data_IF_288119800718
#
_entry.id   IF_288119800718
#
_cell.length_a   1.000
_cell.length_b   1.000
_cell.length_c   1.000
_cell.angle_alpha   90.00
_cell.angle_beta   90.00
_cell.angle_gamma   90.00
#
_symmetry.space_group_name_H-M   'P 1'
#
loop_
_entity.id
_entity.type
_entity.pdbx_description
1 polymer ?
#
# COMPACT_ATOMS: atom_id res chain seq x y z
N UNK A 1 -7.53 -6.33 24.16
CA UNK A 1 -6.48 -6.64 23.69
C UNK A 1 -5.56 -7.68 24.72
N UNK A 2 -5.66 -9.01 24.12
CA UNK A 2 -4.51 -9.88 24.75
C UNK A 2 -3.57 -9.55 25.30
N UNK A 3 -2.64 -9.29 26.08
CA UNK A 3 -1.28 -8.60 26.80
C UNK A 3 -0.57 -9.76 26.04
N UNK A 4 0.45 -9.14 25.57
CA UNK A 4 1.67 -10.06 24.96
C UNK A 4 2.46 -10.92 26.26
N UNK A 5 2.77 -11.39 25.76
CA UNK A 5 2.62 -13.45 26.38
C UNK A 5 4.97 -13.40 26.83
N UNK A 6 5.36 -12.55 26.12
CA UNK A 6 6.62 -12.10 26.25
C UNK A 6 7.83 -13.43 25.91
N UNK A 7 7.08 -14.42 25.04
CA UNK A 7 7.87 -15.62 24.72
C UNK A 7 8.68 -15.12 23.32
N UNK A 8 9.31 -15.86 22.80
CA UNK A 8 9.98 -15.56 21.04
C UNK A 8 9.02 -15.76 20.16
N UNK A 9 8.14 -16.87 20.15
CA UNK A 9 6.88 -17.24 19.35
C UNK A 9 5.94 -16.15 19.33
N UNK A 10 5.02 -15.12 20.55
CA UNK A 10 4.91 -14.22 20.31
C UNK A 10 5.52 -12.96 19.74
N UNK A 11 6.62 -12.98 19.92
CA UNK A 11 7.56 -11.58 19.35
C UNK A 11 7.34 -12.06 17.69
N UNK A 12 7.76 -12.55 17.64
CA UNK A 12 7.83 -13.13 16.20
C UNK A 12 7.04 -13.65 15.44
N UNK A 13 5.60 -14.34 16.05
CA UNK A 13 4.38 -14.91 15.10
C UNK A 13 3.69 -14.74 15.80
N UNK A 14 3.40 -13.74 16.76
CA UNK A 14 2.09 -13.20 17.54
C UNK A 14 1.28 -14.54 17.88
N UNK A 15 2.00 -15.71 18.65
CA UNK A 15 1.47 -16.97 19.12
C UNK A 15 0.47 -17.62 18.35
N UNK A 16 0.41 -17.34 17.06
CA UNK A 16 -0.63 -18.20 16.03
C UNK A 16 -1.91 -18.00 16.08
N UNK A 17 -2.43 -17.26 16.86
CA UNK A 17 -3.92 -17.11 17.12
C UNK A 17 -4.70 -15.57 16.90
N UNK A 18 -3.75 -15.02 15.83
CA UNK A 18 -4.50 -13.67 15.79
C UNK A 18 -6.02 -13.99 14.29
N UNK A 19 -6.82 -13.62 15.21
CA UNK A 19 -8.83 -13.84 14.37
C UNK A 19 -8.13 -13.09 12.65
N UNK A 20 -8.73 -14.07 11.94
CA UNK A 20 -9.03 -13.87 10.86
C UNK A 20 -9.01 -12.00 10.13
N UNK A 21 -9.79 -11.04 10.72
CA UNK A 21 -9.89 -10.11 10.49
C UNK A 21 -8.71 -9.14 10.86
N UNK A 22 -8.06 -9.32 11.88
CA UNK A 22 -7.06 -8.31 12.45
C UNK A 22 -6.02 -9.08 10.92
N UNK A 23 -5.47 -10.22 11.23
CA UNK A 23 -4.92 -10.44 9.97
C UNK A 23 -5.07 -9.75 8.36
N UNK A 24 -6.60 -9.89 8.20
CA UNK A 24 -6.80 -9.11 7.16
C UNK A 24 -6.03 -7.62 6.78
N UNK A 25 -7.04 -7.27 7.97
CA UNK A 25 -6.67 -5.60 7.89
C UNK A 25 -5.24 -4.86 8.10
N UNK A 26 -4.37 -6.17 8.96
CA UNK A 26 -2.72 -5.61 8.76
C UNK A 26 -2.49 -6.19 7.53
N UNK A 27 -2.78 -6.76 7.20
CA UNK A 27 -2.23 -7.20 5.36
C UNK A 27 -2.65 -6.45 4.36
N UNK A 28 -3.86 -6.00 4.52
CA UNK A 28 -4.40 -4.67 4.18
C UNK A 28 -3.58 -3.43 4.07
N UNK A 29 -3.20 -2.91 4.97
CA UNK A 29 -2.21 -1.76 5.90
C UNK A 29 -1.36 -1.89 5.04
N UNK A 30 -0.66 -2.97 5.39
CA UNK A 30 1.09 -3.31 5.06
C UNK A 30 1.36 -3.60 3.40
N UNK A 31 0.02 -4.25 2.58
CA UNK A 31 0.22 -4.25 1.36
C UNK A 31 0.11 -2.84 0.99
N UNK A 32 -0.56 -1.93 1.44
CA UNK A 32 -0.87 -0.22 0.88
C UNK A 32 0.02 0.40 1.74
N UNK A 33 1.52 0.34 1.02
CA UNK A 33 2.61 1.74 1.07
C UNK A 33 2.03 2.97 0.86
N UNK A 34 3.35 3.70 1.16
CA UNK A 34 3.01 5.56 0.63
C UNK A 34 3.09 5.07 -1.01
N UNK A 35 3.51 4.01 -1.73
CA UNK A 35 3.21 3.99 -3.46
C UNK A 35 1.91 4.31 -3.23
N UNK A 36 0.79 3.50 -2.67
CA UNK A 36 -0.74 3.87 -3.50
C UNK A 36 -1.09 5.34 -2.73
N UNK A 37 -0.06 6.08 -1.70
CA UNK A 37 -1.25 7.80 -1.68
C UNK A 37 -0.36 8.57 -2.15
N UNK A 38 1.15 7.70 -2.55
CA UNK A 38 2.35 9.13 -3.55
C UNK A 38 1.97 8.61 -5.19
N UNK A 39 2.82 7.14 -4.95
CA UNK A 39 3.12 6.71 -6.25
C UNK A 39 1.70 6.56 -6.97
N UNK A 40 0.98 5.87 -6.53
CA UNK A 40 -0.59 5.68 -8.12
C UNK A 40 -1.12 6.47 -7.83
N UNK A 41 -1.61 7.86 -6.83
CA UNK A 41 -2.25 8.85 -7.74
C UNK A 41 -1.09 9.50 -8.75
N UNK A 42 0.09 9.46 -8.36
CA UNK A 42 0.93 10.04 -9.44
C UNK A 42 0.75 9.39 -10.61
N UNK A 43 0.60 8.08 -10.60
CA UNK A 43 0.60 7.59 -12.20
C UNK A 43 -0.57 7.56 -12.60
N UNK A 44 -1.94 7.58 -11.91
CA UNK A 44 -3.22 8.02 -12.63
C UNK A 44 -3.05 9.17 -12.69
N UNK A 45 -2.66 10.25 -12.53
CA UNK A 45 -2.35 11.87 -12.74
C UNK A 45 -2.01 11.56 -14.08
N UNK A 46 -1.22 10.85 -14.36
CA UNK A 46 -0.11 10.87 -15.58
C UNK A 46 -0.90 10.28 -16.71
N UNK A 47 -1.38 9.07 -16.53
CA UNK A 47 -1.89 8.42 -17.66
C UNK A 47 -3.07 7.93 -17.69
N UNK A 48 -4.44 8.65 -17.02
CA UNK A 48 -5.51 8.85 -16.97
C UNK A 48 -6.20 7.30 -16.17
N UNK A 49 -7.05 7.15 -16.90
CA UNK A 49 -7.54 6.02 -16.85
C UNK A 49 -7.23 4.49 -17.23
N UNK A 50 -6.02 4.51 -17.75
CA UNK A 50 -5.40 3.44 -18.00
C UNK A 50 -4.52 2.95 -16.53
N UNK A 51 -4.49 3.66 -15.89
CA UNK A 51 -4.12 3.02 -14.58
C UNK A 51 -4.98 2.48 -13.88
N UNK A 52 -6.12 2.11 -14.24
CA UNK A 52 -6.79 0.95 -13.61
C UNK A 52 -6.34 -0.34 -13.94
N UNK A 53 -5.73 -0.32 -14.75
CA UNK A 53 -5.15 -2.02 -14.84
C UNK A 53 -4.52 -2.34 -14.34
N UNK A 54 -3.49 -1.25 -13.63
CA UNK A 54 -2.35 -1.56 -12.80
C UNK A 54 -3.05 -2.51 -11.63
N UNK A 55 -4.09 -1.53 -10.45
CA UNK A 55 -4.47 -2.36 -9.91
C UNK A 55 -5.55 -3.55 -10.03
N UNK A 56 -6.35 -3.85 -11.49
CA UNK A 56 -6.79 -5.03 -11.63
C UNK A 56 -5.87 -5.94 -11.87
N UNK A 57 -4.61 -5.62 -12.38
CA UNK A 57 -3.84 -7.08 -12.58
C UNK A 57 -2.92 -7.32 -11.65
N UNK A 58 -2.52 -5.95 -9.98
CA UNK A 58 -1.98 -6.66 -8.95
C UNK A 58 -3.20 -7.50 -8.38
N UNK A 59 -4.41 -6.77 -8.38
CA UNK A 59 -5.49 -7.69 -7.82
C UNK A 59 -6.04 -9.12 -8.06
N UNK A 60 -5.92 -8.96 -9.50
CA UNK A 60 -6.08 -10.71 -9.83
C UNK A 60 -4.99 -11.55 -9.29
N UNK A 61 -3.50 -11.32 -9.71
CA UNK A 61 -2.61 -11.75 -9.05
C UNK A 61 -2.46 -11.96 -7.32
N UNK A 62 -2.74 -10.97 -6.77
CA UNK A 62 -3.10 -10.96 -5.31
C UNK A 62 -4.60 -12.57 -4.27
N UNK A 63 -5.38 -12.07 -5.55
CA UNK A 63 -6.25 -13.23 -5.29
C UNK A 63 -6.00 -14.20 -5.47
N UNK A 64 -4.98 -14.48 -6.92
CA UNK A 64 -4.53 -16.12 -7.07
C UNK A 64 -3.28 -16.22 -5.62
N UNK A 65 -2.51 -15.61 -5.25
CA UNK A 65 -1.71 -16.06 -4.30
C UNK A 65 -2.67 -15.98 -3.09
N UNK A 66 -3.44 -15.51 -2.36
CA UNK A 66 -4.75 -15.56 -1.13
C UNK A 66 -5.12 -17.29 -1.22
N UNK A 67 -5.72 -17.13 -2.60
CA UNK A 67 -6.09 -18.66 -2.92
C UNK A 67 -5.24 -19.88 -2.46
N UNK A 68 -4.00 -19.72 -3.64
CA UNK A 68 -3.37 -20.55 -3.63
C UNK A 68 -1.57 -20.49 -2.32
N UNK A 69 -1.27 -19.87 -2.13
CA UNK A 69 -0.12 -19.76 -1.01
C UNK A 69 -0.76 -19.35 0.47
N UNK A 70 -1.58 -18.77 0.72
CA UNK A 70 -1.72 -17.92 2.20
C UNK A 70 -1.57 -19.51 2.99
N UNK A 71 -2.77 -19.72 2.62
CA UNK A 71 -2.98 -21.27 3.74
C UNK A 71 -2.08 -21.99 3.42
N UNK A 72 -1.39 -22.56 2.33
CA UNK A 72 -0.07 -23.16 2.74
C UNK A 72 1.19 -22.71 3.19
N UNK A 73 1.30 -21.48 3.19
CA UNK A 73 1.82 -20.81 4.27
C UNK A 73 1.88 -21.07 6.06
N UNK A 74 0.36 -20.90 6.25
CA UNK A 74 -0.27 -21.28 7.88
C UNK A 74 0.30 -22.55 8.19
N UNK A 75 -0.01 -23.47 7.05
CA UNK A 75 0.01 -24.87 7.68
C UNK A 75 1.30 -25.01 7.71
N UNK A 76 2.07 -25.52 6.77
CA UNK A 76 3.53 -25.44 7.01
C UNK A 76 4.45 -24.66 7.98
N UNK A 77 4.13 -23.33 7.67
CA UNK A 77 4.95 -22.75 9.07
C UNK A 77 4.28 -23.47 10.56
N UNK A 78 3.19 -23.87 10.92
CA UNK A 78 2.53 -24.50 12.17
C UNK A 78 3.44 -25.66 12.25
N UNK A 79 3.28 -27.29 10.78
CA UNK A 79 3.92 -28.23 10.91
C UNK A 79 5.78 -28.18 11.06
N UNK A 80 6.33 -27.19 10.74
CA UNK A 80 8.03 -27.26 10.96
C UNK A 80 8.44 -25.93 12.06
N UNK A 81 7.60 -25.16 12.80
CA UNK A 81 7.70 -24.46 13.88
C UNK A 81 8.28 -23.11 13.78
N UNK A 82 8.34 -22.59 11.41
CA UNK A 82 9.05 -21.37 11.56
C UNK A 82 8.32 -20.15 12.15
N UNK A 83 9.48 -19.25 12.43
CA UNK A 83 9.17 -18.39 12.53
C UNK A 83 9.54 -16.95 11.73
N UNK A 84 9.62 -17.34 10.72
CA UNK A 84 10.10 -16.48 9.37
C UNK A 84 10.12 -16.77 8.22
N UNK A 85 9.71 -16.11 7.32
CA UNK A 85 9.60 -16.84 6.16
C UNK A 85 10.75 -17.60 5.43
N UNK A 86 12.12 -16.77 5.65
CA UNK A 86 13.39 -17.69 5.18
C UNK A 86 13.45 -18.61 5.81
N UNK A 87 13.11 -18.82 7.16
CA UNK A 87 13.16 -20.08 8.02
C UNK A 87 11.98 -21.15 7.18
N UNK A 88 10.98 -20.99 6.66
CA UNK A 88 9.74 -21.35 5.97
C UNK A 88 10.17 -21.92 4.96
N UNK A 89 11.07 -21.47 3.70
CA UNK A 89 11.22 -21.63 2.64
C UNK A 89 12.33 -22.57 2.82
N UNK A 90 13.65 -22.07 3.22
CA UNK A 90 14.71 -22.71 3.45
C UNK A 90 15.13 -23.99 3.11
N UNK A 91 15.66 -25.09 2.43
CA UNK A 91 16.30 -26.10 2.35
C UNK A 91 17.46 -26.41 3.11
N UNK A 92 18.13 -25.59 4.11
CA UNK A 92 18.58 -25.62 5.40
C UNK A 92 19.30 -24.33 5.84
N UNK A 93 20.44 -24.72 6.55
CA UNK A 93 20.43 -23.15 7.26
C UNK A 93 21.46 -22.43 6.94
N UNK A 94 21.93 -22.81 5.62
CA UNK A 94 22.61 -21.94 5.04
C UNK A 94 22.23 -20.84 3.58
N UNK A 95 20.66 -21.76 3.03
CA UNK A 95 19.49 -20.97 2.53
C UNK A 95 19.00 -19.95 2.96
N UNK A 96 18.59 -20.60 4.61
CA UNK A 96 17.98 -19.46 5.60
C UNK A 96 18.46 -18.44 5.63
N UNK A 97 20.01 -18.59 6.15
CA UNK A 97 20.77 -17.02 6.36
C UNK A 97 20.96 -16.40 5.27
N UNK A 98 21.11 -16.85 4.00
CA UNK A 98 21.16 -16.12 2.40
C UNK A 98 19.82 -15.16 2.66
N UNK A 99 18.72 -16.25 2.18
CA UNK A 99 17.35 -15.49 2.34
C UNK A 99 17.02 -14.49 3.55
N UNK A 100 17.73 -14.88 4.39
CA UNK A 100 17.12 -13.47 5.50
C UNK A 100 18.08 -12.07 5.22
N UNK A 101 19.47 -12.22 4.91
CA UNK A 101 20.30 -11.17 4.66
C UNK A 101 19.65 -10.31 3.58
N UNK A 102 19.24 -11.33 2.26
CA UNK A 102 18.88 -10.58 0.86
C UNK A 102 17.10 -9.75 1.58
N UNK A 103 16.45 -10.32 2.43
CA UNK A 103 15.59 -9.74 3.17
C UNK A 103 15.74 -8.88 3.92
N UNK A 104 16.65 -8.45 4.97
CA UNK A 104 17.04 -7.29 5.76
C UNK A 104 17.21 -6.17 4.77
N UNK A 105 18.41 -6.71 3.65
CA UNK A 105 18.79 -5.58 3.02
C UNK A 105 17.34 -4.71 1.78
N UNK A 106 16.64 -6.02 1.12
CA UNK A 106 15.28 -5.04 0.63
C UNK A 106 14.52 -4.55 0.92
N UNK A 107 14.35 -5.23 2.31
CA UNK A 107 13.13 -4.36 3.20
C UNK A 107 13.57 -3.22 3.89
N UNK A 108 14.99 -3.54 3.98
CA UNK A 108 15.52 -1.90 4.19
C UNK A 108 15.75 -0.66 3.68
N UNK A 109 15.61 -0.97 1.78
CA UNK A 109 15.43 0.01 1.23
C UNK A 109 14.00 0.58 1.10
N UNK A 110 13.04 -0.46 1.05
CA UNK A 110 11.77 -0.43 0.83
C UNK A 110 11.34 0.71 2.31
N UNK A 111 11.77 -0.06 3.39
CA UNK A 111 11.59 0.72 4.64
C UNK A 111 11.63 2.55 4.07
N UNK A 112 13.18 2.42 3.96
CA UNK A 112 13.92 4.12 3.40
C UNK A 112 12.64 4.75 2.23
N UNK A 113 11.96 3.82 1.23
CA UNK A 113 10.99 4.19 0.70
C UNK A 113 9.83 5.09 1.23
N UNK A 114 9.21 4.38 2.22
CA UNK A 114 7.96 4.59 3.03
C UNK A 114 8.57 5.75 4.09
N UNK A 115 9.59 5.82 4.37
CA UNK A 115 9.88 7.30 5.13
C UNK A 115 10.55 8.25 4.33
N UNK A 116 10.90 8.13 3.12
CA UNK A 116 10.96 9.25 2.14
C UNK A 116 9.35 9.74 1.80
N UNK A 117 8.65 8.91 1.37
CA UNK A 117 7.50 9.35 1.37
C UNK A 117 6.23 10.05 2.15
N UNK A 118 6.24 9.68 3.48
CA UNK A 118 6.11 10.82 4.46
C UNK A 118 6.60 11.90 4.72
N UNK A 119 8.06 12.22 4.96
CA UNK A 119 8.97 12.87 4.46
C UNK A 119 8.25 14.05 3.63
N UNK A 120 8.35 13.74 2.06
CA UNK A 120 7.56 14.66 0.84
C UNK A 120 6.91 14.87 1.35
N UNK A 121 5.65 14.12 1.80
CA UNK A 121 4.29 15.06 1.96
C UNK A 121 4.38 16.12 3.57
N UNK A 122 5.22 15.57 4.08
CA UNK A 122 5.44 17.27 5.25
C UNK A 122 6.33 18.34 4.77
N UNK A 123 7.49 17.82 3.92
CA UNK A 123 8.38 19.45 3.00
C UNK A 123 6.97 19.95 2.34
N UNK A 124 6.32 19.12 1.46
CA UNK A 124 5.09 19.59 0.44
C UNK A 124 4.07 20.23 1.65
N UNK A 125 3.44 19.89 2.36
CA UNK A 125 2.37 20.72 3.66
C UNK A 125 3.14 21.57 4.33
N UNK A 126 3.97 21.56 4.87
CA UNK A 126 4.63 22.60 5.81
C UNK A 126 5.83 23.19 5.71
N UNK A 127 6.70 22.35 4.77
CA UNK A 127 8.10 23.27 4.52
C UNK A 127 8.91 22.06 5.32
N UNK A 128 8.76 21.62 5.95
CA UNK A 128 9.33 21.03 6.83
C UNK A 128 10.81 20.02 6.42
N UNK A 129 11.90 20.19 6.51
CA UNK A 129 13.38 19.51 6.22
C UNK A 129 12.85 17.99 5.71
N UNK A 130 13.38 17.76 4.99
CA UNK A 130 13.04 15.96 5.01
C UNK A 130 13.53 15.35 5.67
N UNK A 131 14.94 15.43 6.11
CA UNK A 131 16.04 14.41 7.44
C UNK A 131 14.83 14.66 8.30
N UNK A 132 14.12 15.88 8.61
CA UNK A 132 13.63 15.80 9.95
C UNK A 132 12.24 14.87 9.89
N UNK A 133 11.58 14.88 8.68
CA UNK A 133 10.29 13.98 8.73
C UNK A 133 10.57 12.87 8.57
N UNK A 134 11.60 12.58 8.17
CA UNK A 134 12.33 10.74 8.20
C UNK A 134 12.91 10.42 9.26
N UNK A 135 13.01 11.52 9.84
CA UNK A 135 13.53 11.01 11.50
C UNK A 135 12.93 10.29 12.49
N UNK A 136 11.78 11.59 12.11
CA UNK A 136 10.43 11.63 13.14
C UNK A 136 10.08 10.30 13.16
N UNK A 137 9.43 9.83 11.95
CA UNK A 137 9.07 8.81 10.90
C UNK A 137 9.46 7.61 11.89
N UNK A 138 10.93 7.65 11.80
CA UNK A 138 11.64 6.36 12.11
C UNK A 138 11.50 6.09 13.73
N UNK A 139 12.12 7.05 14.58
CA UNK A 139 11.88 7.19 15.77
C UNK A 139 10.44 6.62 16.32
N UNK A 140 9.26 6.73 15.53
CA UNK A 140 8.22 6.26 15.91
C UNK A 140 7.94 4.84 15.68
N UNK A 141 8.31 4.81 14.62
CA UNK A 141 8.26 2.95 14.11
C UNK A 141 8.95 2.32 14.86
N UNK A 142 9.92 2.64 14.91
CA UNK A 142 11.08 2.05 15.91
C UNK A 142 10.19 1.59 17.33
N UNK A 143 9.79 2.62 18.34
CA UNK A 143 9.63 2.80 19.63
C UNK A 143 8.00 1.78 19.37
N UNK A 144 7.46 1.80 18.76
CA UNK A 144 6.31 0.73 19.46
C UNK A 144 6.88 -0.65 18.48
N UNK A 145 7.34 -1.33 17.73
CA UNK A 145 7.69 -2.30 17.27
C UNK A 145 8.68 -2.76 17.81
N UNK A 146 10.00 -2.42 19.18
CA UNK A 146 10.49 -2.78 19.97
C UNK A 146 9.60 -3.24 21.16
N UNK A 147 8.68 -2.50 21.49
CA UNK A 147 7.89 -2.84 22.14
C UNK A 147 6.83 -3.82 22.71
N UNK A 148 6.62 -4.39 21.27
CA UNK A 148 5.41 -5.44 21.33
C UNK A 148 5.71 -6.22 20.42
N UNK A 149 6.27 -6.50 19.75
CA UNK A 149 6.99 -7.46 18.10
C UNK A 149 5.04 -7.74 17.27
N UNK A 150 5.36 -8.68 17.05
CA UNK A 150 4.13 -8.49 15.26
C UNK A 150 2.96 -8.51 15.63
N UNK A 151 2.91 -9.21 16.80
CA UNK A 151 1.67 -8.65 17.61
C UNK A 151 0.80 -7.54 18.00
N UNK A 152 1.57 -6.35 18.44
CA UNK A 152 1.71 -5.02 18.39
C UNK A 152 1.37 -4.80 16.94
N UNK A 153 2.09 -4.96 16.06
CA UNK A 153 1.97 -4.33 14.82
C UNK A 153 0.66 -4.91 13.88
N UNK A 154 0.53 -6.14 13.82
CA UNK A 154 -0.95 -6.18 13.67
C UNK A 154 -1.83 -5.42 14.24
N UNK A 155 -1.86 -5.20 15.50
CA UNK A 155 -2.93 -4.29 15.80
C UNK A 155 -2.78 -2.82 15.58
N UNK A 156 -1.84 -2.18 15.67
CA UNK A 156 -1.73 -1.11 14.54
C UNK A 156 -1.93 -0.66 13.32
N UNK A 157 -1.40 -1.81 12.91
CA UNK A 157 -1.83 -1.73 11.20
C UNK A 157 -3.41 -1.73 10.83
N UNK A 158 -4.13 -2.72 11.82
CA UNK A 158 -5.37 -2.80 11.78
C UNK A 158 -6.13 -1.30 12.26
N UNK A 159 -5.87 -0.50 13.22
CA UNK A 159 -6.08 0.93 13.14
C UNK A 159 -5.70 1.62 12.67
N UNK A 160 -4.75 1.57 11.46
CA UNK A 160 -4.21 2.65 10.36
C UNK A 160 -4.75 1.82 9.19
N UNK A 161 -5.24 1.05 9.32
CA UNK A 161 -6.27 0.36 7.32
C UNK A 161 -7.41 1.38 7.59
N UNK A 162 -7.86 2.13 9.02
CA UNK A 162 -9.51 2.22 9.07
C UNK A 162 -8.57 3.98 9.26
N UNK A 163 -7.87 4.79 9.59
CA UNK A 163 -7.56 5.81 9.12
C UNK A 163 -7.33 6.41 7.73
N UNK A 164 -6.03 5.47 6.91
CA UNK A 164 -6.31 5.36 5.58
C UNK A 164 -7.70 5.01 4.73
N UNK A 165 -8.57 4.34 5.34
CA UNK A 165 -10.06 4.41 4.39
C UNK A 165 -10.75 5.49 4.52
N UNK A 166 -10.62 6.18 5.86
CA UNK A 166 -11.48 7.74 6.41
C UNK A 166 -10.75 8.59 5.32
N UNK A 167 -9.26 9.15 5.82
CA UNK A 167 -8.58 9.70 5.09
C UNK A 167 -8.74 9.93 3.40
N UNK A 168 -8.72 9.09 2.60
CA UNK A 168 -8.76 8.58 1.21
C UNK A 168 -10.29 8.74 0.66
N UNK A 169 -11.47 8.29 1.54
CA UNK A 169 -12.74 8.43 1.60
C UNK A 169 -12.89 9.72 1.44
N UNK A 170 -12.31 10.96 2.57
CA UNK A 170 -13.07 12.13 2.46
C UNK A 170 -12.71 12.60 1.50
N UNK A 171 -11.28 12.31 0.69
CA UNK A 171 -10.84 13.47 -0.09
C UNK A 171 -11.58 12.93 -1.60
N UNK A 172 -12.03 11.63 -1.85
CA UNK A 172 -12.24 11.18 -2.78
C UNK A 172 -13.96 11.86 -3.03
N UNK A 173 -14.69 12.34 -1.72
CA UNK A 173 -16.04 12.69 -1.99
C UNK A 173 -15.84 14.22 -2.09
N UNK A 174 -14.87 14.78 -1.53
CA UNK A 174 -14.65 15.97 -1.87
C UNK A 174 -13.66 16.37 -3.42
N UNK A 175 -13.23 15.72 -3.53
CA UNK A 175 -12.53 16.01 -5.45
C UNK A 175 -13.47 15.71 -6.62
N UNK A 176 -14.68 14.55 -5.96
CA UNK A 176 -15.79 14.14 -6.93
C UNK A 176 -16.72 15.40 -7.31
N UNK A 177 -16.70 16.14 -6.16
CA UNK A 177 -18.11 17.17 -5.93
C UNK A 177 -17.14 18.13 -6.92
N UNK A 178 -16.03 18.89 -6.88
CA UNK A 178 -15.18 19.27 -7.48
C UNK A 178 -15.10 19.42 -8.74
N UNK A 179 -15.28 18.40 -9.25
CA UNK A 179 -14.94 17.73 -10.83
C UNK A 179 -16.79 17.90 -11.60
N UNK A 180 -17.60 17.66 -10.61
CA UNK A 180 -19.08 17.72 -10.90
C UNK A 180 -19.38 16.28 -11.49
N UNK A 181 -19.14 15.62 -10.42
CA UNK A 181 -19.25 14.03 -10.09
C UNK A 181 -18.48 12.88 -11.24
N UNK A 182 -19.12 12.02 -10.92
CA UNK A 182 -18.23 10.63 -12.39
C UNK A 182 -17.89 11.24 -13.37
N UNK A 183 -19.16 11.73 -13.85
CA UNK A 183 -19.52 12.56 -15.20
C UNK A 183 -18.85 13.66 -15.42
N UNK A 184 -19.33 14.32 -14.88
CA UNK A 184 -18.08 15.65 -14.75
C UNK A 184 -16.32 15.43 -14.66
N UNK A 185 -16.13 14.48 -14.19
CA UNK A 185 -14.65 13.99 -14.08
C UNK A 185 -14.19 13.49 -15.08
N UNK A 186 -15.26 12.36 -15.80
CA UNK A 186 -14.59 11.59 -17.19
C UNK A 186 -14.81 12.76 -18.25
N UNK A 187 -15.69 13.69 -18.35
CA UNK A 187 -15.96 15.00 -19.13
C UNK A 187 -14.80 15.80 -19.09
N UNK A 188 -14.24 16.04 -17.80
CA UNK A 188 -13.51 17.05 -17.89
C UNK A 188 -11.79 16.53 -18.05
N UNK A 189 -11.61 15.18 -18.08
CA UNK A 189 -10.30 14.59 -18.39
C UNK A 189 -10.23 14.42 -19.85
N UNK A 190 -10.98 14.24 -20.98
CA UNK A 190 -11.81 13.79 -21.94
C UNK A 190 -11.34 15.12 -22.71
N UNK A 191 -11.19 16.35 -22.10
CA UNK A 191 -11.72 17.64 -22.42
C UNK A 191 -10.35 18.21 -22.26
N UNK A 192 -9.49 17.88 -21.51
CA UNK A 192 -8.11 18.15 -21.11
C UNK A 192 -6.75 17.42 -22.47
N UNK A 193 -7.30 16.56 -22.48
CA UNK A 193 -6.45 14.97 -23.41
C UNK A 193 -7.25 14.25 -23.56
N UNK A 194 -7.88 13.77 -24.93
CA UNK A 194 -8.45 12.36 -25.44
C UNK A 194 -7.83 11.23 -24.58
N UNK A 195 -6.12 11.41 -24.67
CA UNK A 195 -5.67 9.90 -23.92
C UNK A 195 -6.22 9.32 -22.73
N UNK A 196 -6.51 10.73 -22.09
CA UNK A 196 -6.40 10.41 -20.42
C UNK A 196 -7.71 9.28 -20.25
N UNK A 197 -8.93 9.41 -20.73
CA UNK A 197 -9.63 8.34 -20.89
C UNK A 197 -9.90 7.42 -21.74
N UNK A 198 -8.72 7.18 -23.06
CA UNK A 198 -8.31 6.08 -23.40
C UNK A 198 -7.96 5.02 -22.25
N UNK A 199 -8.97 3.87 -22.46
CA UNK A 199 -8.60 2.49 -21.90
C UNK A 199 -7.34 1.86 -21.52
N UNK A 200 -7.30 1.80 -23.29
CA UNK A 200 -6.28 0.55 -23.46
C UNK A 200 -5.46 1.62 -23.86
N UNK A 201 -3.85 1.92 -24.03
CA UNK A 201 -2.43 2.17 -24.31
C UNK A 201 -2.63 1.83 -25.57
N UNK A 202 -2.01 2.73 -27.05
CA UNK A 202 -2.84 2.50 -28.06
C UNK A 202 -1.26 2.10 -28.51
N UNK A 203 -0.05 2.27 -27.91
CA UNK A 203 1.61 1.81 -27.89
C UNK A 203 1.96 0.40 -27.40
N UNK A 204 1.39 -0.15 -27.62
CA UNK A 204 1.77 -1.69 -26.44
C UNK A 204 2.36 -2.30 -27.65
N UNK A 205 3.79 -2.37 -27.15
CA UNK A 205 4.67 -3.40 -28.06
C UNK A 205 4.65 -4.82 -28.83
N UNK A 206 3.97 -5.23 -27.01
CA UNK A 206 3.69 -6.90 -27.51
C UNK A 206 1.97 -7.02 -27.01
N UNK A 207 1.09 -6.19 -27.23
CA UNK A 207 -0.35 -5.84 -26.72
C UNK A 207 -0.66 -6.05 -25.28
N UNK A 208 -2.50 -5.28 -25.35
CA UNK A 208 -2.61 -5.57 -24.19
C UNK A 208 -2.39 -6.58 -23.17
N UNK A 209 -2.87 -8.00 -23.72
CA UNK A 209 -2.58 -9.46 -22.78
C UNK A 209 -1.17 -9.70 -22.16
N UNK A 210 0.10 -9.01 -22.51
CA UNK A 210 1.13 -9.04 -22.28
C UNK A 210 1.29 -7.48 -21.09
N UNK A 211 0.47 -6.15 -21.48
CA UNK A 211 0.35 -5.63 -20.91
C UNK A 211 -0.14 -5.66 -19.44
N UNK A 212 -1.15 -6.18 -19.40
CA UNK A 212 -1.94 -6.79 -17.82
C UNK A 212 -1.48 -7.96 -17.49
N UNK A 213 -0.67 -8.91 -18.00
CA UNK A 213 -0.08 -9.92 -17.77
C UNK A 213 0.86 -9.49 -16.47
N UNK A 214 2.03 -8.58 -16.88
CA UNK A 214 2.68 -7.41 -16.06
C UNK A 214 2.52 -7.38 -15.26
N UNK A 215 0.95 -6.42 -14.81
CA UNK A 215 0.67 -6.08 -13.35
C UNK A 215 -0.12 -7.26 -12.73
N UNK A 216 -0.09 -8.46 -13.16
CA UNK A 216 -0.73 -9.81 -12.91
C UNK A 216 0.40 -10.45 -12.31
N UNK A 217 1.96 -10.52 -12.63
CA UNK A 217 2.94 -10.57 -12.01
C UNK A 217 3.54 -10.01 -11.23
N UNK A 218 3.14 -8.61 -11.04
CA UNK A 218 2.79 -7.36 -10.26
C UNK A 218 2.44 -7.94 -8.44
N UNK A 219 1.12 -8.20 -8.68
CA UNK A 219 0.33 -8.99 -8.07
C UNK A 219 1.05 -10.38 -7.24
N UNK A 220 1.26 -11.11 -7.98
CA UNK A 220 1.79 -12.43 -7.64
C UNK A 220 3.36 -11.90 -6.98
N UNK A 221 3.87 -11.17 -6.93
CA UNK A 221 5.31 -10.93 -6.36
C UNK A 221 4.83 -10.55 -5.20
N UNK A 222 3.91 -10.15 -4.27
CA UNK A 222 3.49 -10.71 -3.11
C UNK A 222 3.92 -12.00 -2.33
N UNK A 223 4.20 -12.88 -3.06
CA UNK A 223 4.85 -13.96 -2.57
C UNK A 223 5.92 -13.63 -1.75
N UNK A 224 6.75 -12.83 -2.84
CA UNK A 224 8.48 -12.63 -2.43
C UNK A 224 8.32 -11.71 -0.89
N UNK A 225 7.05 -11.33 -0.43
CA UNK A 225 7.37 -10.61 0.41
C UNK A 225 6.95 -11.32 1.68
N UNK A 226 8.04 -10.88 2.70
CA UNK A 226 8.48 -11.73 4.02
C UNK A 226 7.42 -11.00 4.90
N UNK A 227 7.54 -9.71 5.17
CA UNK A 227 6.72 -8.63 5.94
C UNK A 227 4.84 -9.49 5.56
N UNK A 228 4.40 -9.61 4.16
CA UNK A 228 3.24 -9.74 4.06
C UNK A 228 2.87 -11.54 4.37
N UNK A 229 3.65 -12.51 4.09
CA UNK A 229 3.54 -13.38 4.52
C UNK A 229 3.35 -14.00 6.10
N UNK A 230 4.21 -13.17 6.62
CA UNK A 230 4.41 -13.72 8.27
C UNK A 230 3.59 -13.53 9.00
N UNK A 231 2.05 -12.25 8.39
CA UNK A 231 0.60 -12.31 8.85
C UNK A 231 -0.21 -13.71 8.92
N UNK A 232 0.18 -14.47 7.62
CA UNK A 232 -0.41 -15.51 7.33
C UNK A 232 0.32 -16.98 8.33
N UNK A 233 1.30 -16.72 8.85
CA UNK A 233 2.16 -17.60 9.73
C UNK A 233 1.05 -17.65 11.32
N UNK A 234 0.47 -16.09 11.19
CA UNK A 234 0.41 -15.40 12.71
C UNK A 234 -0.90 -15.86 13.13
N UNK A 235 -1.96 -16.35 12.14
CA UNK A 235 -3.59 -16.27 12.08
C UNK A 235 -3.67 -17.08 12.50
N UNK A 236 -5.04 -17.62 13.27
CA UNK A 236 -5.80 -18.46 14.39
C UNK A 236 -5.56 -19.50 13.44
N UNK A 237 -5.82 -20.51 12.43
CA UNK A 237 -6.14 -21.42 11.95
C UNK A 237 -5.97 -20.95 10.30
N UNK A 238 -5.49 -21.97 9.73
CA UNK A 238 -4.89 -22.42 7.95
C UNK A 238 -6.53 -22.03 7.44
N UNK A 239 -8.16 -22.43 7.95
CA UNK A 239 -9.20 -22.56 7.43
C UNK A 239 -9.71 -20.90 7.47
N UNK A 240 -9.33 -20.36 8.47
CA UNK A 240 -9.51 -18.77 8.70
C UNK A 240 -8.87 -18.00 8.06
N UNK A 241 -8.38 -18.06 7.03
CA UNK A 241 -7.46 -17.44 5.69
C UNK A 241 -8.74 -17.47 4.92
N UNK A 242 -9.55 -18.28 4.89
CA UNK A 242 -10.56 -18.00 3.82
C UNK A 242 -11.65 -16.43 4.06
N UNK A 243 -11.96 -16.60 5.22
CA UNK A 243 -12.21 -15.99 5.82
C UNK A 243 -11.13 -14.34 5.80
N UNK A 244 -9.96 -14.63 6.30
CA UNK A 244 -9.20 -13.61 6.14
C UNK A 244 -9.21 -12.37 4.72
N UNK A 245 -9.13 -13.70 3.34
CA UNK A 245 -9.43 -13.37 2.35
C UNK A 245 -10.34 -12.28 1.73
N UNK A 246 -11.33 -12.44 2.36
CA UNK A 246 -12.79 -11.81 2.34
C UNK A 246 -12.77 -10.38 2.59
N UNK A 247 -12.48 -10.23 4.18
CA UNK A 247 -12.06 -9.00 4.71
C UNK A 247 -11.07 -7.91 4.17
N UNK A 248 -10.31 -8.64 3.50
CA UNK A 248 -8.96 -8.37 2.24
C UNK A 248 -9.38 -7.39 1.58
N UNK A 249 -9.90 -8.32 0.95
CA UNK A 249 -10.60 -7.82 -0.84
C UNK A 249 -11.83 -6.79 -0.29
N UNK A 250 -12.35 -6.66 0.69
CA UNK A 250 -13.68 -5.99 0.86
C UNK A 250 -13.36 -4.82 0.96
N UNK A 251 -11.90 -4.41 1.96
CA UNK A 251 -11.10 -3.07 2.42
C UNK A 251 -10.16 -3.06 0.75
N UNK A 252 -9.59 -4.07 0.45
CA UNK A 252 -8.57 -3.56 -0.40
C UNK A 252 -9.35 -3.39 -1.98
N UNK A 253 -10.62 -3.57 -2.03
CA UNK A 253 -10.81 -3.46 -3.84
C UNK A 253 -11.25 -1.88 -3.90
N UNK A 254 -12.21 -1.54 -2.48
CA UNK A 254 -12.61 0.00 -2.76
C UNK A 254 -11.86 0.95 -2.14
N UNK A 255 -10.58 0.55 -1.23
CA UNK A 255 -9.47 1.40 -1.19
C UNK A 255 -8.63 1.78 -2.74
N UNK A 256 -8.33 0.94 -2.98
CA UNK A 256 -7.88 0.84 -4.74
C UNK A 256 -8.44 1.83 -5.83
N UNK A 257 -9.69 1.61 -6.13
CA UNK A 257 -10.66 2.44 -6.56
C UNK A 257 -10.52 4.05 -6.47
N UNK A 258 -10.77 4.19 -5.12
CA UNK A 258 -10.67 5.58 -4.39
C UNK A 258 -9.27 6.31 -4.64
N UNK A 259 -8.23 5.50 -4.65
CA UNK A 259 -7.05 6.33 -5.17
C UNK A 259 -6.59 6.57 -6.32
N UNK A 260 -7.12 5.40 -6.91
CA UNK A 260 -7.44 6.01 -8.86
C UNK A 260 -8.13 6.95 -9.03
N UNK A 261 -9.34 6.89 -8.87
CA UNK A 261 -10.38 8.03 -8.69
C UNK A 261 -9.52 9.37 -7.81
N UNK A 262 -9.29 9.56 -6.65
CA UNK A 262 -8.38 10.26 -6.63
C UNK A 262 -7.59 11.30 -7.46
N UNK A 263 -6.23 10.17 -7.80
CA UNK A 263 -5.28 10.77 -8.97
C UNK A 263 -6.00 11.26 -10.20
N UNK A 264 -7.24 10.75 -10.62
CA UNK A 264 -8.15 10.86 -12.07
C UNK A 264 -8.76 12.46 -11.50
N UNK A 265 -8.81 12.92 -10.31
CA UNK A 265 -9.36 14.39 -9.96
C UNK A 265 -8.35 15.26 -9.81
N UNK A 266 -7.18 14.63 -9.13
CA UNK A 266 -6.08 15.46 -9.39
C UNK A 266 -5.62 15.60 -10.78
N UNK A 267 -5.50 15.09 -11.83
CA UNK A 267 -5.09 15.96 -12.59
C UNK A 267 -6.06 16.59 -13.33
N UNK A 268 -7.41 16.36 -13.19
CA UNK A 268 -8.54 17.97 -13.80
C UNK A 268 -8.20 18.61 -12.86
N UNK A 269 -8.38 18.74 -11.62
CA UNK A 269 -8.11 20.06 -10.72
C UNK A 269 -6.34 20.38 -10.35
N UNK A 270 -5.60 20.24 -10.74
CA UNK A 270 -4.32 20.60 -11.09
C UNK A 270 -3.42 20.45 -12.67
N UNK A 271 -4.39 20.76 -13.63
CA UNK A 271 -4.16 20.58 -14.69
C UNK A 271 -2.20 20.75 -15.40
N UNK A 272 -1.78 22.02 -14.68
CA UNK A 272 -0.26 22.32 -14.27
C UNK A 272 0.47 22.19 -13.50
N UNK A 273 -0.26 20.89 -12.71
CA UNK A 273 0.92 20.24 -11.69
C UNK A 273 2.21 19.62 -12.46
N UNK A 274 2.29 19.78 -13.15
CA UNK A 274 3.52 19.28 -14.79
C UNK A 274 3.72 19.72 -15.77
N UNK A 275 3.36 20.98 -15.54
CA UNK A 275 3.89 22.29 -16.62
C UNK A 275 5.33 22.62 -16.60
N UNK A 276 5.93 22.57 -17.62
CA UNK A 276 7.21 23.15 -17.62
C UNK A 276 8.45 22.43 -17.18
N UNK A 277 7.90 21.27 -16.11
CA UNK A 277 8.98 20.05 -15.80
C UNK A 277 9.38 19.14 -16.61
N UNK A 278 10.62 19.50 -16.53
CA UNK A 278 11.98 18.00 -17.31
C UNK A 278 11.18 16.74 -17.71
N UNK A 279 11.06 15.79 -18.71
CA UNK A 279 10.74 14.39 -18.67
C UNK A 279 11.10 13.68 -18.09
N UNK A 280 12.27 13.69 -17.41
CA UNK A 280 12.95 12.82 -15.93
C UNK A 280 12.32 12.86 -15.20
N UNK A 281 11.86 14.53 -15.00
CA UNK A 281 11.23 14.90 -13.33
C UNK A 281 9.60 14.52 -13.15
N UNK A 282 8.83 14.42 -14.31
CA UNK A 282 7.34 14.54 -14.98
C UNK A 282 6.77 13.45 -13.30
N UNK A 283 7.57 12.57 -13.86
CA UNK A 283 6.83 11.22 -12.69
C UNK A 283 6.52 11.90 -11.04
N UNK A 284 8.18 12.41 -11.19
CA UNK A 284 8.25 12.95 -9.20
C UNK A 284 7.35 14.17 -9.01
N UNK A 285 7.14 15.25 -9.88
CA UNK A 285 6.69 16.17 -9.75
C UNK A 285 4.77 15.43 -9.91
N UNK A 286 4.16 14.66 -10.52
CA UNK A 286 3.26 14.09 -10.08
C UNK A 286 2.88 13.32 -9.19
N UNK A 287 3.65 13.13 -8.13
CA UNK A 287 3.65 12.44 -6.96
C UNK A 287 2.76 13.44 -5.63
N UNK A 288 3.12 14.62 -5.83
CA UNK A 288 3.19 15.95 -5.34
C UNK A 288 1.32 16.24 -5.68
N UNK A 289 0.97 15.20 -6.61
CA UNK A 289 -0.68 15.32 -6.95
C UNK A 289 -1.68 15.44 -5.67
N UNK A 290 -1.21 14.30 -4.23
CA UNK A 290 -1.96 14.34 -3.44
C UNK A 290 -1.85 15.22 -2.06
N UNK A 291 -0.74 15.79 -1.95
CA UNK A 291 -0.79 16.84 -0.51
C UNK A 291 -1.07 18.02 -1.17
N UNK A 292 -0.98 18.71 -2.53
CA UNK A 292 -1.23 19.37 -3.44
C UNK A 292 -3.04 19.69 -3.65
N UNK A 293 -3.93 18.65 -3.69
CA UNK A 293 -4.99 18.06 -3.80
C UNK A 293 -5.22 18.50 -2.80
N UNK A 294 -5.20 17.86 -1.68
CA UNK A 294 -5.48 17.98 -0.24
C UNK A 294 -5.54 19.92 0.12
N UNK A 295 -4.72 20.11 0.26
CA UNK A 295 -4.28 22.02 0.44
C UNK A 295 -5.15 22.75 -0.49
N UNK A 296 -5.83 22.06 -1.69
CA UNK A 296 -6.38 23.27 -2.13
C UNK A 296 -7.60 22.67 -1.77
N UNK A 297 -8.26 21.66 -1.67
CA UNK A 297 -9.89 20.79 -1.46
C UNK A 297 -10.17 21.01 -0.04
N UNK A 298 -9.40 20.87 0.88
CA UNK A 298 -9.51 20.56 2.50
C UNK A 298 -9.25 21.53 3.17
N UNK A 299 -10.39 21.57 4.74
CA UNK A 299 -9.78 22.36 5.51
C UNK A 299 -8.80 21.86 6.15
N UNK A 300 -7.91 22.60 7.06
CA UNK A 300 -6.42 22.26 7.71
C UNK A 300 -7.09 21.31 8.51
N UNK A 301 -7.91 20.94 9.01
CA UNK A 301 -8.16 19.56 10.10
C UNK A 301 -8.30 18.53 8.99
N UNK A 302 -8.54 18.44 7.68
CA UNK A 302 -8.99 17.66 6.85
C UNK A 302 -7.54 16.73 6.31
N UNK A 303 -6.97 17.83 6.10
CA UNK A 303 -5.24 18.21 5.83
C UNK A 303 -4.45 17.02 6.50
N UNK A 304 -4.75 17.51 8.25
CA UNK A 304 -4.39 16.66 8.85
C UNK A 304 -4.88 15.31 8.84
N UNK A 305 -6.08 15.27 8.91
CA UNK A 305 -6.37 13.23 8.85
C UNK A 305 -5.72 13.04 7.50
N UNK A 306 -5.69 13.88 6.04
CA UNK A 306 -5.06 12.99 5.38
C UNK A 306 -3.31 12.69 5.58
N UNK A 307 -3.06 13.75 6.24
CA UNK A 307 -1.59 13.41 6.62
C UNK A 307 -1.52 11.81 7.20
N UNK A 308 -2.65 11.56 8.69
CA UNK A 308 -2.75 10.64 9.19
C UNK A 308 -2.56 9.50 8.65
N UNK A 309 -3.05 9.29 7.38
CA UNK A 309 -3.75 8.55 6.34
C UNK A 309 -2.78 8.03 5.59
N UNK A 310 -1.75 8.86 5.28
CA UNK A 310 -0.69 8.83 4.44
C UNK A 310 0.42 8.21 5.65
N UNK A 311 0.84 8.93 6.27
CA UNK A 311 1.86 8.37 7.64
C UNK A 311 1.12 6.73 7.91
N UNK A 312 -0.47 6.59 8.18
CA UNK A 312 -0.64 5.31 8.40
C UNK A 312 -0.37 3.98 7.72
N UNK A 313 -0.32 4.30 6.37
CA UNK A 313 0.05 3.58 4.88
C UNK A 313 1.70 3.33 5.35
N UNK A 314 2.81 4.68 5.10
CA UNK A 314 3.95 4.08 5.40
C UNK A 314 4.50 3.95 6.50
N UNK A 315 3.74 4.02 7.85
CA UNK A 315 4.41 3.34 8.74
C UNK A 315 3.56 2.01 9.37
N UNK A 316 3.07 1.56 8.86
CA UNK A 316 2.22 -0.03 8.53
C UNK A 316 3.00 -0.94 7.43
N UNK A 317 4.18 -0.64 6.68
CA UNK A 317 4.57 -1.09 5.84
C UNK A 317 6.40 -1.45 6.26
#
# INVERSE_FOLDING_TARGET
MRKSQGTTEDYLVAGRDVPAWLTALSSAATNNSGFMFIGLIGFAYRFGVQAVWLQIGWIVGDVVLWAAVHRRVRERSGEVGASSVPTLIAGGRAVAVVAGVLTFAFLGSYAGAQLQAGSAALHSLFGWDMAVGAVLGAVIVVTYCFSGGLRASIWTDAAQALVMLVAMACLLVVALVATGGPAGLVDALAQQDPALVQWVPDDLAFGFGLYLLGFVFGGLGAVGQPHILIRSMAIESPEAITRARRVYFAWYVPFSAAVVLVGLASRVLLPDLTAGVSPDHVAKAAELALPKLSLALLPDALVGVMLAGLFAATMST
#
